data_IF_437360641429
#
_entry.id   IF_437360641429
#
_cell.length_a   1.000
_cell.length_b   1.000
_cell.length_c   1.000
_cell.angle_alpha   90.00
_cell.angle_beta   90.00
_cell.angle_gamma   90.00
#
_symmetry.space_group_name_H-M   'P 1'
#
loop_
_entity.id
_entity.type
_entity.pdbx_description
1 polymer ?
#
# COMPACT_ATOMS: atom_id res chain seq x y z
N UNK A 1 30.97 23.00 -30.92
CA UNK A 1 30.91 21.29 -30.23
C UNK A 1 28.90 21.01 -29.97
N UNK A 2 28.27 21.42 -31.04
CA UNK A 2 27.26 21.16 -30.84
C UNK A 2 26.90 19.74 -29.65
N UNK A 3 26.55 19.63 -28.74
CA UNK A 3 26.26 18.72 -27.94
C UNK A 3 24.67 18.22 -28.68
N UNK A 4 25.05 16.81 -29.28
CA UNK A 4 23.84 16.20 -29.91
C UNK A 4 22.54 16.00 -28.93
N UNK A 5 21.85 16.52 -29.44
CA UNK A 5 20.22 15.96 -28.48
C UNK A 5 20.06 14.29 -28.63
N UNK A 6 20.26 13.60 -27.74
CA UNK A 6 19.87 12.41 -27.25
C UNK A 6 18.82 12.11 -27.71
N UNK A 7 18.84 11.23 -28.61
CA UNK A 7 17.21 10.79 -29.17
C UNK A 7 16.54 9.44 -28.35
N UNK A 8 16.03 10.32 -27.80
CA UNK A 8 15.12 9.44 -26.42
C UNK A 8 14.21 8.24 -27.38
N UNK A 9 13.90 8.14 -28.13
CA UNK A 9 13.22 7.13 -28.95
C UNK A 9 14.04 6.02 -28.98
N UNK A 10 15.40 5.79 -29.20
CA UNK A 10 16.34 4.78 -28.80
C UNK A 10 16.81 4.39 -27.40
N UNK A 11 16.31 5.47 -26.52
CA UNK A 11 16.42 4.72 -25.40
C UNK A 11 15.47 3.10 -25.66
N UNK A 12 16.40 2.22 -24.91
CA UNK A 12 15.76 0.67 -24.76
C UNK A 12 15.41 0.80 -23.35
N UNK A 13 14.21 0.70 -23.35
CA UNK A 13 13.83 0.35 -21.44
C UNK A 13 14.45 -0.80 -20.61
N UNK A 14 14.95 -0.41 -19.51
CA UNK A 14 15.50 -1.85 -18.91
C UNK A 14 14.48 -3.10 -18.68
N UNK A 15 15.12 -4.19 -18.60
CA UNK A 15 14.12 -5.02 -18.40
C UNK A 15 13.97 -5.27 -16.96
N UNK A 16 12.64 -5.65 -16.66
CA UNK A 16 11.85 -5.04 -15.50
C UNK A 16 12.57 -5.61 -14.13
N UNK A 17 12.93 -6.38 -14.30
CA UNK A 17 13.55 -7.45 -13.12
C UNK A 17 15.10 -6.21 -12.81
N UNK A 18 15.92 -5.40 -14.00
CA UNK A 18 16.79 -4.48 -13.72
C UNK A 18 16.04 -3.54 -13.06
N UNK A 19 15.18 -2.67 -12.99
CA UNK A 19 14.14 -2.12 -12.60
C UNK A 19 13.84 -2.09 -11.18
N UNK A 20 13.19 -3.28 -11.32
CA UNK A 20 13.00 -3.71 -9.46
C UNK A 20 14.59 -3.65 -8.85
N UNK A 21 14.91 -4.37 -8.86
CA UNK A 21 16.28 -4.51 -8.10
C UNK A 21 16.83 -3.03 -7.93
N UNK A 22 17.27 -2.09 -8.98
CA UNK A 22 17.44 -0.74 -8.92
C UNK A 22 16.78 -0.28 -8.01
N UNK A 23 14.97 -0.20 -7.58
CA UNK A 23 14.49 -0.10 -6.76
C UNK A 23 14.64 -0.20 -5.34
N UNK A 24 15.27 -1.53 -5.51
CA UNK A 24 15.17 -1.94 -3.93
C UNK A 24 16.37 -1.94 -3.33
N UNK A 25 17.15 -1.95 -4.45
CA UNK A 25 18.62 -1.09 -3.91
C UNK A 25 18.35 0.09 -3.18
N UNK A 26 17.49 1.28 -3.86
CA UNK A 26 17.34 2.71 -3.75
C UNK A 26 16.75 2.54 -2.47
N UNK A 27 15.64 1.64 -2.23
CA UNK A 27 14.72 1.88 -0.90
C UNK A 27 16.31 1.57 0.23
N UNK A 28 16.70 0.25 0.31
CA UNK A 28 17.88 -0.33 1.29
C UNK A 28 19.15 0.85 1.65
N UNK A 29 19.42 2.00 0.22
CA UNK A 29 20.38 2.89 0.51
C UNK A 29 19.49 4.14 1.48
N UNK A 30 18.35 4.03 1.69
CA UNK A 30 17.13 4.93 2.00
C UNK A 30 17.20 4.80 3.40
N UNK A 31 17.88 3.72 3.82
CA UNK A 31 17.50 3.13 5.52
C UNK A 31 18.66 3.89 5.81
N UNK A 32 20.01 4.26 5.36
CA UNK A 32 21.01 4.64 5.81
C UNK A 32 21.20 6.45 6.29
N UNK A 33 19.91 7.00 5.10
CA UNK A 33 19.79 7.81 5.22
C UNK A 33 18.71 8.90 5.78
N UNK A 34 17.75 7.78 6.08
CA UNK A 34 16.30 8.27 7.08
C UNK A 34 16.29 8.26 7.88
N UNK A 35 16.12 8.82 9.26
CA UNK A 35 15.82 8.33 10.40
C UNK A 35 14.42 7.48 10.53
N UNK A 36 14.39 6.47 11.47
CA UNK A 36 12.86 6.07 12.01
C UNK A 36 12.19 6.79 12.55
N UNK A 37 10.90 6.97 12.20
CA UNK A 37 10.03 7.52 12.81
C UNK A 37 8.49 6.51 12.92
N UNK A 38 7.49 6.70 13.70
CA UNK A 38 6.19 6.69 13.89
C UNK A 38 5.46 7.68 14.44
N UNK A 39 3.65 7.01 14.07
CA UNK A 39 2.75 8.16 14.51
C UNK A 39 1.92 7.22 15.98
N UNK A 40 1.64 7.93 16.67
CA UNK A 40 0.80 7.65 17.81
C UNK A 40 -0.58 6.78 17.22
N UNK A 41 -0.85 6.00 18.02
CA UNK A 41 -2.37 4.86 17.20
C UNK A 41 -3.29 5.60 18.28
N UNK A 42 -4.78 5.74 17.91
CA UNK A 42 -6.03 5.80 18.99
C UNK A 42 -6.86 4.65 18.12
N UNK A 43 -7.75 4.24 19.08
CA UNK A 43 -8.82 3.11 18.82
C UNK A 43 -9.58 4.44 18.62
N UNK A 44 -10.39 4.12 17.42
CA UNK A 44 -12.19 4.71 17.37
C UNK A 44 -12.98 3.91 16.78
N UNK A 45 -14.11 3.80 17.70
CA UNK A 45 -15.19 3.11 17.94
C UNK A 45 -16.16 3.97 16.65
N UNK A 46 -16.88 2.97 16.06
CA UNK A 46 -17.46 3.14 15.10
C UNK A 46 -19.21 2.11 15.08
N UNK A 47 -20.02 2.79 14.38
CA UNK A 47 -21.14 1.97 14.25
C UNK A 47 -21.06 1.17 12.91
N UNK A 48 -20.55 -0.31 12.90
CA UNK A 48 -20.63 -1.08 11.48
C UNK A 48 -21.96 -0.93 10.93
N UNK A 49 -21.91 -1.47 9.51
CA UNK A 49 -23.12 -2.04 8.99
C UNK A 49 -24.42 -2.64 9.55
N UNK A 50 -24.09 -3.62 10.41
CA UNK A 50 -25.34 -4.25 11.24
C UNK A 50 -25.83 -3.92 12.22
N UNK A 51 -25.20 -2.04 12.91
CA UNK A 51 -25.53 -1.45 13.89
C UNK A 51 -24.53 -2.04 14.88
N UNK A 52 -23.77 -2.66 15.00
CA UNK A 52 -22.99 -2.86 16.17
C UNK A 52 -22.07 -2.01 16.24
N UNK A 53 -21.59 -1.73 17.56
CA UNK A 53 -20.35 -1.05 17.58
C UNK A 53 -18.75 -2.09 17.57
N UNK A 54 -18.27 -1.54 16.40
CA UNK A 54 -16.91 -1.88 15.93
C UNK A 54 -16.17 -0.90 16.50
N UNK A 55 -14.51 -1.54 16.87
CA UNK A 55 -13.53 -0.89 17.43
C UNK A 55 -12.29 -0.67 15.98
N UNK A 56 -11.40 0.49 15.51
CA UNK A 56 -10.29 0.09 15.08
C UNK A 56 -9.48 0.76 15.70
N UNK A 57 -8.37 0.50 15.26
CA UNK A 57 -6.62 1.40 15.83
C UNK A 57 -6.61 2.16 14.44
N UNK A 58 -6.36 3.98 14.78
CA UNK A 58 -6.04 4.52 13.48
C UNK A 58 -5.11 5.19 13.70
N UNK A 59 -3.95 6.12 13.21
CA UNK A 59 -2.84 6.78 13.32
C UNK A 59 -3.77 7.89 13.65
N UNK A 60 -2.93 8.61 14.69
CA UNK A 60 -3.10 10.20 15.34
C UNK A 60 -2.59 11.17 14.67
N UNK A 61 -3.19 11.63 14.05
CA UNK A 61 -2.77 13.23 13.17
C UNK A 61 -2.15 13.92 13.74
N UNK A 62 -1.19 14.32 13.61
CA UNK A 62 -0.08 15.62 14.41
C UNK A 62 0.81 15.15 15.05
N UNK A 63 1.02 13.64 15.38
CA UNK A 63 1.65 12.92 16.25
C UNK A 63 2.81 12.21 15.83
N UNK A 64 3.41 12.75 14.59
CA UNK A 64 4.80 12.04 14.35
C UNK A 64 5.70 12.34 15.41
N UNK A 65 6.09 10.95 15.86
CA UNK A 65 7.79 11.46 16.55
C UNK A 65 8.93 10.68 16.06
N UNK A 66 10.16 10.94 15.47
CA UNK A 66 11.42 10.34 15.82
C UNK A 66 11.57 9.61 16.37
N UNK A 67 12.24 8.19 15.93
CA UNK A 67 12.64 7.05 17.15
C UNK A 67 13.82 7.52 17.44
N UNK A 68 13.99 7.09 18.81
CA UNK A 68 15.27 7.19 19.29
C UNK A 68 16.03 5.94 20.34
N UNK A 69 16.75 5.89 20.59
CA UNK A 69 17.06 4.91 21.22
C UNK A 69 16.70 5.22 22.66
N UNK A 70 16.12 3.90 23.06
CA UNK A 70 15.62 3.96 24.98
C UNK A 70 16.32 4.55 25.49
N UNK A 71 16.57 5.40 26.71
CA UNK A 71 17.35 5.85 27.89
C UNK A 71 17.51 4.62 29.26
N UNK A 72 17.71 3.79 29.02
CA UNK A 72 17.59 2.38 29.93
C UNK A 72 17.66 2.51 30.65
N UNK A 73 18.55 3.47 31.80
CA UNK A 73 18.89 3.99 32.91
C UNK A 73 17.47 4.62 33.27
N UNK A 74 16.83 5.34 32.68
CA UNK A 74 15.78 6.50 32.92
C UNK A 74 14.77 5.08 33.40
N UNK A 75 14.42 4.59 31.71
CA UNK A 75 13.55 3.87 32.24
C UNK A 75 13.75 2.45 33.65
N UNK A 76 14.81 2.30 33.37
CA UNK A 76 14.86 0.83 34.28
C UNK A 76 14.12 1.80 35.66
N UNK A 77 15.10 2.53 35.99
CA UNK A 77 14.24 3.58 37.25
C UNK A 77 13.04 3.80 37.71
N UNK A 78 12.36 4.02 36.29
CA UNK A 78 10.87 4.37 36.90
C UNK A 78 10.38 3.16 36.53
N UNK A 79 11.07 1.54 36.30
CA UNK A 79 9.66 0.85 36.36
C UNK A 79 10.50 -0.02 37.93
N UNK A 80 11.41 0.17 38.30
CA UNK A 80 11.40 0.03 40.50
C UNK A 80 10.61 0.43 40.97
N UNK A 81 10.32 1.85 40.73
CA UNK A 81 9.26 2.80 41.49
C UNK A 81 8.06 1.90 41.36
N UNK A 82 7.88 1.64 39.92
CA UNK A 82 6.69 1.12 39.24
C UNK A 82 6.02 -0.16 39.75
N UNK A 83 7.11 -1.04 40.18
CA UNK A 83 6.62 -2.42 40.73
C UNK A 83 5.93 -1.79 41.98
N UNK A 84 6.51 -1.16 42.77
CA UNK A 84 6.30 -0.90 44.30
C UNK A 84 4.48 -0.53 44.20
N UNK A 85 4.32 0.10 42.81
CA UNK A 85 2.83 1.11 43.12
C UNK A 85 1.70 -0.17 42.24
N UNK A 86 0.71 -0.93 42.54
CA UNK A 86 -0.16 -1.97 42.33
C UNK A 86 -1.49 -1.32 41.37
N UNK A 87 -1.22 0.23 42.06
CA UNK A 87 -2.90 0.84 40.91
C UNK A 87 -1.88 1.18 39.75
N UNK A 88 -0.98 1.28 39.63
CA UNK A 88 -0.30 1.95 38.05
C UNK A 88 -0.13 0.89 37.53
N UNK A 89 0.54 -0.43 38.17
CA UNK A 89 0.84 -2.00 37.22
C UNK A 89 -0.91 -2.18 36.90
N UNK A 90 -1.99 -1.96 37.21
CA UNK A 90 -3.05 -2.46 37.24
C UNK A 90 -3.84 -1.61 35.51
N UNK A 91 -3.51 -0.25 36.17
CA UNK A 91 -3.84 0.57 34.86
C UNK A 91 -2.83 0.64 33.37
N UNK A 92 -1.30 -0.09 33.50
CA UNK A 92 -0.68 -0.41 32.48
C UNK A 92 -1.15 -1.76 32.25
N UNK A 93 -2.03 -2.39 32.80
CA UNK A 93 -1.86 -3.81 32.34
C UNK A 93 -0.88 -4.86 32.23
N UNK A 94 0.42 -4.69 33.16
CA UNK A 94 1.30 -5.20 33.33
C UNK A 94 1.42 -6.13 35.02
N UNK A 95 1.63 -7.51 34.53
CA UNK A 95 2.12 -8.39 35.86
C UNK A 95 3.29 -8.23 36.75
N UNK A 96 3.16 -7.80 37.68
CA UNK A 96 4.23 -7.32 38.98
C UNK A 96 5.32 -8.92 38.36
N UNK A 97 5.29 -9.90 38.24
CA UNK A 97 5.98 -11.00 38.59
C UNK A 97 6.71 -10.94 37.30
N UNK A 98 6.08 -10.59 36.23
CA UNK A 98 6.91 -10.23 34.77
C UNK A 98 8.05 -8.89 34.86
N UNK A 99 7.51 -7.88 35.07
CA UNK A 99 8.34 -7.08 35.22
C UNK A 99 8.91 -7.02 35.85
N UNK A 100 9.42 -7.92 37.43
CA UNK A 100 10.37 -8.44 38.28
C UNK A 100 11.44 -8.91 37.40
N UNK A 101 10.83 -9.73 36.75
CA UNK A 101 11.43 -10.88 36.15
C UNK A 101 12.63 -10.32 35.13
N UNK A 102 11.79 -9.00 34.37
CA UNK A 102 12.56 -8.32 33.61
C UNK A 102 13.95 -7.75 34.11
N UNK A 103 13.40 -6.83 35.40
CA UNK A 103 14.32 -6.11 36.32
C UNK A 103 15.07 -6.90 36.94
N UNK A 104 15.50 -8.16 36.77
CA UNK A 104 16.20 -9.10 37.96
C UNK A 104 17.20 -9.22 36.65
N UNK A 105 17.02 -9.08 35.47
CA UNK A 105 18.16 -9.44 34.10
C UNK A 105 18.62 -7.96 34.17
N UNK A 106 18.48 -6.82 34.67
CA UNK A 106 19.47 -5.32 35.15
C UNK A 106 19.23 -4.76 33.89
N UNK A 107 19.62 -3.24 34.01
CA UNK A 107 19.57 -1.95 33.09
C UNK A 107 19.89 -2.50 32.10
N UNK A 108 21.25 -3.40 31.75
CA UNK A 108 21.99 -3.42 30.06
C UNK A 108 21.30 -4.50 29.71
N UNK A 109 20.38 -5.50 29.90
CA UNK A 109 19.57 -6.25 29.29
C UNK A 109 18.53 -5.15 29.07
N UNK A 110 17.80 -4.20 29.15
CA UNK A 110 16.69 -3.92 29.16
C UNK A 110 16.66 -3.55 27.69
N UNK A 111 15.41 -4.00 26.92
CA UNK A 111 15.35 -3.10 25.48
C UNK A 111 14.01 -3.25 25.27
N UNK A 112 13.48 -2.69 24.56
CA UNK A 112 12.00 -2.30 24.09
C UNK A 112 11.36 -3.26 23.76
N UNK A 113 12.03 -4.56 23.00
CA UNK A 113 11.52 -5.76 22.89
C UNK A 113 10.97 -6.53 24.08
N UNK A 114 11.91 -6.26 24.84
CA UNK A 114 11.54 -7.35 26.11
C UNK A 114 10.18 -6.21 26.80
N UNK A 115 10.66 -5.16 26.84
CA UNK A 115 9.30 -4.50 27.31
C UNK A 115 7.77 -4.92 26.56
N UNK A 116 7.70 -4.66 25.11
CA UNK A 116 6.68 -5.34 24.45
C UNK A 116 6.19 -6.35 24.97
N UNK A 117 7.04 -7.65 25.38
CA UNK A 117 6.34 -8.38 25.35
C UNK A 117 5.67 -8.91 26.71
N UNK A 118 6.05 -7.65 28.15
CA UNK A 118 5.32 -7.67 29.15
C UNK A 118 3.90 -6.07 29.13
N UNK A 119 3.89 -6.34 27.44
CA UNK A 119 2.64 -5.11 27.24
C UNK A 119 3.02 -3.38 27.43
N UNK A 120 4.19 -3.04 28.21
CA UNK A 120 5.09 -2.05 27.96
C UNK A 120 5.48 -1.43 26.83
N UNK A 121 4.72 -1.26 25.77
CA UNK A 121 5.19 -0.79 24.70
C UNK A 121 5.77 0.50 24.58
N UNK A 122 6.29 1.12 23.31
CA UNK A 122 6.91 2.70 23.45
C UNK A 122 6.01 3.45 23.26
N UNK A 123 4.53 3.34 22.84
CA UNK A 123 3.23 4.09 22.97
C UNK A 123 3.17 3.96 24.35
N UNK A 124 2.69 3.03 25.30
CA UNK A 124 2.08 3.49 26.59
C UNK A 124 3.28 3.86 27.70
N UNK A 125 4.75 3.59 27.12
CA UNK A 125 5.36 4.23 28.04
C UNK A 125 5.69 5.88 27.45
N UNK A 126 5.85 5.94 26.13
CA UNK A 126 5.61 7.68 26.19
C UNK A 126 4.32 8.38 26.62
N UNK A 127 3.48 7.64 26.50
CA UNK A 127 2.44 8.53 27.32
C UNK A 127 2.30 9.07 28.67
N UNK A 128 3.15 7.72 29.30
CA UNK A 128 3.48 7.83 30.60
C UNK A 128 4.25 8.95 30.82
N UNK A 129 5.62 8.53 30.28
CA UNK A 129 6.64 9.60 30.91
C UNK A 129 7.30 10.32 29.95
N UNK A 130 6.55 10.68 28.35
CA UNK A 130 6.66 11.29 27.28
C UNK A 130 8.36 11.38 26.98
N UNK A 131 8.85 12.38 26.12
CA UNK A 131 10.14 11.99 25.87
C UNK A 131 11.55 12.07 26.60
N UNK A 132 11.19 11.54 28.17
CA UNK A 132 12.33 11.38 28.82
C UNK A 132 13.01 10.42 28.79
N UNK A 133 12.30 9.13 28.41
CA UNK A 133 12.44 7.82 28.01
C UNK A 133 13.35 7.21 26.87
N UNK A 134 13.63 8.39 25.95
CA UNK A 134 14.59 8.40 25.00
C UNK A 134 15.95 8.90 25.51
N UNK A 135 16.90 8.77 24.78
CA UNK A 135 18.55 8.98 24.94
C UNK A 135 18.60 10.36 23.46
N UNK A 136 18.15 11.45 24.07
CA UNK A 136 17.94 12.20 22.26
C UNK A 136 19.31 12.57 21.94
N UNK A 137 20.45 12.01 22.00
CA UNK A 137 21.31 12.36 21.19
C UNK A 137 21.60 12.20 19.93
N UNK A 138 21.01 10.86 19.62
CA UNK A 138 21.07 10.64 17.82
C UNK A 138 19.32 9.94 17.60
N UNK A 139 19.15 10.26 16.50
CA UNK A 139 18.02 9.73 16.06
C UNK A 139 18.18 8.74 15.38
N UNK A 140 17.21 7.20 15.86
CA UNK A 140 17.73 6.05 15.55
C UNK A 140 17.28 6.19 13.71
N UNK A 141 18.74 5.14 13.19
CA UNK A 141 18.30 4.87 12.28
C UNK A 141 18.38 3.37 11.94
N UNK A 142 17.36 2.83 11.81
CA UNK A 142 16.98 1.28 11.23
C UNK A 142 17.18 0.61 10.15
N UNK A 143 18.84 0.74 9.98
CA UNK A 143 19.42 0.59 8.58
C UNK A 143 19.30 -1.46 8.47
N UNK A 144 19.00 -1.52 7.36
CA UNK A 144 18.98 -2.69 7.08
C UNK A 144 20.38 -3.37 6.53
N UNK A 145 20.82 -4.34 7.45
CA UNK A 145 22.08 -5.11 6.74
C UNK A 145 22.03 -6.04 5.08
N UNK A 146 22.97 -6.71 4.36
CA UNK A 146 22.84 -7.53 3.75
C UNK A 146 21.69 -9.01 4.16
N UNK A 147 22.30 -9.59 5.63
CA UNK A 147 22.22 -10.80 5.76
C UNK A 147 21.00 -9.92 7.20
N UNK A 148 20.09 -11.25 7.81
CA UNK A 148 19.19 -10.84 8.09
C UNK A 148 19.97 -9.68 9.77
N UNK A 149 18.88 -8.50 10.22
CA UNK A 149 19.44 -8.34 11.66
C UNK A 149 18.53 -7.76 12.34
N UNK A 150 18.65 -8.31 13.82
CA UNK A 150 17.26 -8.16 14.50
C UNK A 150 16.52 -6.60 14.39
N UNK A 151 17.07 -5.55 14.36
CA UNK A 151 16.48 -4.29 13.81
C UNK A 151 15.41 -4.19 12.95
N UNK A 152 15.68 -5.32 11.85
CA UNK A 152 14.71 -5.47 11.20
C UNK A 152 14.04 -7.03 11.29
N UNK A 153 13.84 -7.17 11.96
CA UNK A 153 12.57 -8.74 12.71
C UNK A 153 13.64 -9.90 11.59
N UNK A 154 14.76 -10.41 11.79
CA UNK A 154 15.80 -10.96 11.52
C UNK A 154 15.63 -10.97 9.67
N UNK A 155 15.28 -9.90 8.73
CA UNK A 155 16.11 -10.34 7.79
C UNK A 155 16.07 -9.05 6.99
N UNK A 156 17.20 -8.83 6.08
CA UNK A 156 17.98 -8.06 5.70
C UNK A 156 17.76 -7.61 3.93
N UNK A 157 18.45 -6.84 3.27
CA UNK A 157 18.66 -6.45 2.05
C UNK A 157 18.03 -7.91 0.92
N UNK A 158 18.75 -9.31 1.24
CA UNK A 158 18.07 -9.94 0.52
C UNK A 158 16.65 -10.62 0.68
N UNK A 159 16.71 -10.50 2.12
CA UNK A 159 15.26 -10.73 2.20
C UNK A 159 13.93 -9.98 1.53
N UNK A 160 14.36 -8.96 1.41
CA UNK A 160 13.64 -8.04 0.98
C UNK A 160 12.24 -8.31 -0.17
N UNK A 161 12.79 -8.43 -0.73
CA UNK A 161 11.78 -9.53 -2.44
C UNK A 161 10.86 -10.58 -1.45
N UNK A 162 11.26 -11.37 -0.68
CA UNK A 162 10.59 -12.61 -0.10
C UNK A 162 9.56 -12.13 0.69
N UNK A 163 10.12 -10.91 1.84
CA UNK A 163 9.63 -10.27 2.70
C UNK A 163 8.19 -9.04 2.44
N UNK A 164 8.73 -8.86 1.15
CA UNK A 164 7.69 -8.13 0.25
C UNK A 164 6.25 -8.35 0.11
N UNK A 165 6.42 -10.22 -0.31
CA UNK A 165 5.60 -10.79 -0.44
C UNK A 165 4.73 -11.43 0.21
N UNK A 166 5.60 -11.92 1.27
CA UNK A 166 4.59 -12.06 2.25
C UNK A 166 4.00 -11.41 3.81
N UNK A 167 4.68 -9.81 3.25
CA UNK A 167 3.87 -9.19 4.26
C UNK A 167 2.34 -8.65 3.85
N UNK A 168 1.87 -8.94 5.34
CA UNK A 168 0.41 -8.56 5.20
C UNK A 168 0.06 -9.71 5.82
N UNK A 169 -1.69 -9.96 5.67
CA UNK A 169 -2.20 -10.98 6.10
C UNK A 169 -2.69 -11.46 5.03
N UNK A 170 -2.83 -12.83 4.92
CA UNK A 170 -2.41 -14.13 3.64
C UNK A 170 -4.08 -13.76 2.64
N UNK A 171 -4.88 -12.90 3.16
CA UNK A 171 -5.95 -12.44 2.12
C UNK A 171 -5.85 -11.22 1.16
N UNK A 172 -4.89 -10.32 1.73
CA UNK A 172 -4.85 -8.90 1.23
C UNK A 172 -3.43 -8.85 0.83
N UNK A 173 -2.54 -9.28 1.22
CA UNK A 173 -1.17 -9.46 0.70
C UNK A 173 -0.67 -9.74 -0.62
N UNK A 174 0.76 -9.52 -1.50
CA UNK A 174 1.11 -9.53 -2.57
C UNK A 174 0.65 -11.03 -2.66
N UNK A 175 1.19 -12.00 -2.48
CA UNK A 175 0.73 -13.30 -2.48
C UNK A 175 -1.14 -13.63 -2.89
N UNK A 176 -1.59 -13.25 -2.20
CA UNK A 176 -2.83 -12.95 -3.15
C UNK A 176 -3.52 -12.72 -4.13
N UNK A 177 -2.49 -11.42 -4.83
CA UNK A 177 -2.47 -10.51 -5.94
C UNK A 177 -1.99 -11.61 -6.89
N UNK A 178 -0.65 -12.10 -6.72
CA UNK A 178 -0.18 -13.14 -7.28
C UNK A 178 -0.89 -14.14 -7.95
N UNK A 179 -1.35 -14.96 -6.39
CA UNK A 179 -2.67 -15.67 -6.82
C UNK A 179 -3.49 -15.60 -7.84
N UNK A 180 -4.10 -14.41 -7.83
CA UNK A 180 -5.67 -13.77 -8.71
C UNK A 180 -5.00 -14.08 -9.80
N UNK A 181 -3.64 -13.32 -10.48
CA UNK A 181 -3.41 -12.97 -11.74
C UNK A 181 -3.11 -14.37 -12.41
N UNK A 182 -2.74 -15.49 -11.72
CA UNK A 182 -2.27 -16.39 -12.56
C UNK A 182 -3.66 -18.00 -12.07
N UNK A 183 -4.50 -17.69 -11.44
CA UNK A 183 -5.88 -18.26 -11.74
C UNK A 183 -6.51 -17.82 -12.70
N UNK A 184 -6.83 -16.19 -12.83
CA UNK A 184 -7.91 -15.63 -14.00
C UNK A 184 -7.05 -15.27 -15.03
N UNK A 185 -5.62 -15.23 -15.09
CA UNK A 185 -4.77 -15.38 -16.13
C UNK A 185 -4.97 -16.59 -17.31
N UNK A 186 -4.97 -17.67 -16.14
CA UNK A 186 -5.17 -19.14 -16.78
C UNK A 186 -6.25 -19.68 -17.14
N UNK A 187 -7.88 -18.89 -16.63
CA UNK A 187 -8.58 -19.42 -16.98
C UNK A 187 -8.87 -18.45 -18.34
N UNK A 188 -8.27 -17.12 -18.43
CA UNK A 188 -8.29 -16.33 -19.91
C UNK A 188 -7.59 -17.08 -21.15
N UNK A 189 -6.40 -17.67 -20.29
CA UNK A 189 -5.59 -18.43 -21.36
C UNK A 189 -6.21 -19.55 -22.26
N UNK A 190 -7.14 -20.32 -21.01
CA UNK A 190 -8.13 -21.87 -21.42
C UNK A 190 -9.20 -20.74 -22.68
N UNK A 191 -9.55 -19.42 -22.13
CA UNK A 191 -11.36 -19.52 -22.86
C UNK A 191 -10.75 -18.75 -24.50
N UNK A 192 -9.33 -18.23 -24.55
CA UNK A 192 -8.58 -17.50 -25.89
C UNK A 192 -8.22 -18.90 -26.68
N UNK A 193 -7.79 -20.22 -26.16
CA UNK A 193 -7.72 -21.23 -26.84
C UNK A 193 -8.89 -21.92 -27.62
N UNK A 194 -10.19 -21.39 -26.71
CA UNK A 194 -11.38 -22.25 -27.68
C UNK A 194 -11.72 -21.24 -28.70
N UNK A 195 -10.93 -20.12 -29.12
CA UNK A 195 -11.34 -19.25 -30.20
C UNK A 195 -12.71 -18.35 -29.96
N UNK A 196 -13.04 -18.58 -28.45
CA UNK A 196 -14.61 -17.77 -28.39
C UNK A 196 -14.10 -16.63 -28.32
N UNK A 197 -12.91 -15.54 -28.00
CA UNK A 197 -13.17 -14.11 -27.84
C UNK A 197 -12.78 -13.81 -29.19
N UNK A 198 -12.11 -14.26 -30.07
CA UNK A 198 -11.93 -14.51 -31.51
C UNK A 198 -13.23 -14.10 -32.45
N UNK A 199 -13.78 -15.16 -32.02
CA UNK A 199 -15.33 -15.47 -32.75
C UNK A 199 -16.25 -13.94 -32.02
N UNK A 200 -15.77 -13.86 -30.65
CA UNK A 200 -16.66 -12.79 -30.08
C UNK A 200 -16.38 -11.24 -30.65
N UNK A 201 -14.93 -11.18 -30.84
CA UNK A 201 -14.63 -9.73 -31.69
C UNK A 201 -15.28 -9.84 -33.05
N UNK A 202 -15.21 -11.03 -33.84
CA UNK A 202 -15.87 -10.80 -35.04
C UNK A 202 -17.17 -10.71 -34.93
N UNK A 203 -18.24 -11.37 -33.84
CA UNK A 203 -19.19 -11.42 -33.67
C UNK A 203 -19.16 -9.11 -33.61
N UNK A 204 -18.48 -8.79 -32.68
CA UNK A 204 -19.32 -7.83 -32.28
C UNK A 204 -18.55 -6.35 -33.64
N UNK A 205 -17.37 -6.79 -34.04
CA UNK A 205 -17.24 -5.74 -35.27
C UNK A 205 -17.99 -5.84 -36.42
N UNK A 206 -18.66 -6.75 -36.80
CA UNK A 206 -19.83 -6.60 -37.78
C UNK A 206 -21.14 -6.33 -37.53
N UNK A 207 -21.66 -6.76 -36.08
CA UNK A 207 -22.28 -5.83 -35.54
C UNK A 207 -22.83 -4.57 -35.39
N UNK A 208 -21.66 -3.79 -35.16
CA UNK A 208 -21.05 -2.30 -34.59
C UNK A 208 -20.40 -1.74 -35.78
N UNK A 209 -20.57 -2.23 -37.11
CA UNK A 209 -20.32 -1.45 -38.42
C UNK A 209 -20.12 -0.16 -38.35
N UNK A 210 -19.82 1.32 -38.51
CA UNK A 210 -20.06 2.74 -38.38
C UNK A 210 -20.10 3.40 -36.83
N UNK A 211 -19.94 1.95 -35.75
CA UNK A 211 -19.64 2.61 -34.38
C UNK A 211 -18.36 2.61 -33.85
N UNK A 212 -17.23 1.75 -34.77
CA UNK A 212 -15.94 1.47 -34.03
C UNK A 212 -15.61 2.46 -33.10
N UNK A 213 -15.71 4.26 -33.48
CA UNK A 213 -15.31 5.05 -32.87
C UNK A 213 -15.90 5.23 -32.02
N UNK A 214 -17.33 4.69 -31.10
CA UNK A 214 -17.69 4.81 -29.53
C UNK A 214 -17.44 3.98 -28.55
N UNK A 215 -16.31 2.74 -29.24
CA UNK A 215 -16.12 1.87 -28.80
C UNK A 215 -15.48 2.10 -27.63
N UNK A 216 -14.00 2.82 -28.15
CA UNK A 216 -12.63 3.71 -27.30
C UNK A 216 -13.82 3.94 -26.11
N UNK A 217 -14.64 5.05 -26.06
CA UNK A 217 -14.81 5.90 -25.10
C UNK A 217 -15.43 5.27 -23.95
N UNK A 218 -16.38 4.70 -24.43
CA UNK A 218 -16.84 3.81 -23.73
C UNK A 218 -16.50 2.81 -23.16
N UNK A 219 -15.35 2.18 -23.55
CA UNK A 219 -14.41 0.61 -22.78
C UNK A 219 -13.66 1.60 -21.93
N UNK A 220 -13.32 3.41 -22.33
CA UNK A 220 -12.53 3.80 -21.29
C UNK A 220 -12.98 4.37 -20.35
N UNK A 221 -14.55 4.29 -20.15
CA UNK A 221 -15.62 4.62 -19.16
C UNK A 221 -16.00 3.39 -18.46
N UNK A 222 -15.62 2.15 -18.93
CA UNK A 222 -15.83 1.23 -17.81
C UNK A 222 -14.89 0.93 -17.27
N UNK A 223 -13.49 0.46 -17.64
CA UNK A 223 -12.19 0.48 -17.36
C UNK A 223 -12.45 1.46 -16.05
N UNK A 224 -12.11 2.97 -16.28
CA UNK A 224 -12.03 3.89 -15.30
C UNK A 224 -13.15 4.07 -14.28
N UNK A 225 -14.64 3.55 -14.94
CA UNK A 225 -15.66 3.10 -13.65
C UNK A 225 -15.26 1.58 -12.98
N UNK A 226 -14.88 0.61 -13.02
CA UNK A 226 -13.98 -0.21 -12.56
C UNK A 226 -12.86 0.28 -11.64
N UNK A 227 -11.57 1.03 -12.10
CA UNK A 227 -11.04 1.58 -10.92
C UNK A 227 -11.96 2.77 -9.85
N UNK A 228 -12.99 3.33 -10.19
CA UNK A 228 -13.36 4.52 -9.72
C UNK A 228 -14.38 3.72 -8.32
N UNK A 229 -14.90 2.34 -8.37
CA UNK A 229 -15.34 1.88 -7.88
C UNK A 229 -15.17 0.70 -6.51
N UNK A 230 -14.31 0.27 -7.11
CA UNK A 230 -13.72 -1.48 -6.21
C UNK A 230 -12.15 -1.03 -6.76
N UNK A 231 -11.72 0.14 -7.12
CA UNK A 231 -10.05 0.15 -6.89
C UNK A 231 -9.55 -0.82 -8.23
N UNK A 232 -10.05 -1.05 -9.31
CA UNK A 232 -9.37 -2.27 -10.22
C UNK A 232 -8.33 -1.74 -10.62
N UNK A 233 -7.40 -2.52 -10.28
CA UNK A 233 -5.67 -2.63 -10.96
C UNK A 233 -4.89 -3.31 -11.70
N UNK A 234 -5.07 -4.40 -10.48
CA UNK A 234 -4.34 -5.74 -10.94
C UNK A 234 -5.02 -6.39 -11.75
N UNK A 235 -6.29 -6.34 -11.61
CA UNK A 235 -7.45 -7.08 -12.55
C UNK A 235 -7.23 -6.93 -13.96
N UNK A 236 -6.71 -5.56 -14.35
CA UNK A 236 -6.64 -5.09 -15.74
C UNK A 236 -5.03 -6.16 -16.32
N UNK A 237 -4.45 -6.72 -16.11
CA UNK A 237 -3.46 -7.01 -16.33
C UNK A 237 -3.89 -8.17 -17.33
N UNK A 238 -5.24 -9.45 -17.00
CA UNK A 238 -5.72 -10.32 -17.17
C UNK A 238 -6.36 -10.11 -18.31
N UNK A 239 -7.52 -9.03 -18.26
CA UNK A 239 -8.27 -7.96 -18.99
C UNK A 239 -7.23 -7.92 -20.05
N UNK A 240 -6.18 -7.18 -20.34
CA UNK A 240 -5.35 -6.80 -21.16
C UNK A 240 -4.77 -8.41 -22.31
N UNK A 241 -5.40 -9.01 -22.04
CA UNK A 241 -5.02 -10.13 -22.89
C UNK A 241 -6.12 -10.52 -23.95
N UNK A 242 -7.41 -9.63 -23.46
CA UNK A 242 -8.29 -9.76 -24.38
C UNK A 242 -8.55 -8.51 -25.07
N UNK A 243 -8.46 -7.76 -24.39
CA UNK A 243 -8.71 -6.34 -24.85
C UNK A 243 -7.33 -5.70 -26.22
N UNK A 244 -6.09 -6.15 -26.23
CA UNK A 244 -5.12 -6.29 -26.83
C UNK A 244 -5.45 -6.52 -28.49
N UNK A 245 -5.42 -7.51 -28.32
CA UNK A 245 -6.26 -8.41 -29.73
C UNK A 245 -7.29 -7.36 -30.23
N UNK A 246 -8.55 -7.55 -29.07
CA UNK A 246 -9.88 -6.70 -29.35
C UNK A 246 -9.89 -5.32 -30.05
N UNK A 247 -9.14 -4.17 -29.32
CA UNK A 247 -8.46 -2.95 -29.94
C UNK A 247 -7.48 -2.62 -31.50
N UNK A 248 -6.38 -3.73 -31.22
CA UNK A 248 -5.76 -4.19 -32.82
C UNK A 248 -6.87 -4.58 -33.79
N UNK A 249 -7.74 -5.16 -33.44
CA UNK A 249 -8.84 -5.86 -34.21
C UNK A 249 -10.02 -4.59 -35.17
N UNK A 250 -10.19 -3.72 -33.83
CA UNK A 250 -10.51 -2.14 -34.52
C UNK A 250 -9.66 -1.31 -35.08
N UNK A 251 -8.45 -1.79 -35.40
CA UNK A 251 -7.69 -0.97 -36.65
C UNK A 251 -6.66 -0.07 -35.90
N UNK A 252 -6.92 0.00 -34.31
CA UNK A 252 -5.68 0.72 -33.11
C UNK A 252 -5.01 0.09 -33.01
N UNK A 253 -3.81 1.21 -32.35
CA UNK A 253 -2.42 0.61 -31.89
C UNK A 253 -2.42 -0.04 -30.52
N UNK A 254 -1.16 -1.11 -30.13
CA UNK A 254 -0.98 -1.40 -28.54
C UNK A 254 -1.17 -0.50 -27.30
N UNK A 255 -0.65 0.76 -27.94
CA UNK A 255 -0.89 2.11 -27.39
C UNK A 255 -1.74 2.52 -26.51
N UNK A 256 -2.96 2.72 -27.70
CA UNK A 256 -4.50 2.71 -27.63
C UNK A 256 -5.27 1.47 -26.85
N UNK A 257 -4.93 0.57 -27.04
CA UNK A 257 -5.48 -0.75 -26.02
C UNK A 257 -4.68 -0.42 -24.58
N UNK A 258 -3.35 -0.25 -24.45
CA UNK A 258 -3.17 -0.26 -22.60
C UNK A 258 -3.72 1.48 -22.12
N UNK A 259 -4.33 2.02 -22.78
CA UNK A 259 -4.46 3.60 -22.67
C UNK A 259 -6.23 2.74 -22.25
N UNK A 260 -7.12 2.58 -23.14
CA UNK A 260 -8.17 2.02 -22.63
C UNK A 260 -8.25 1.50 -21.66
N UNK A 261 -7.50 0.01 -21.02
CA UNK A 261 -7.33 -0.71 -20.30
C UNK A 261 -6.84 -0.11 -19.07
N UNK A 262 -6.04 -0.29 -18.61
CA UNK A 262 -4.71 0.18 -17.87
C UNK A 262 -4.69 1.44 -17.45
N UNK A 263 -4.88 2.97 -18.28
CA UNK A 263 -5.01 4.41 -17.83
C UNK A 263 -5.95 4.67 -17.09
N UNK A 264 -7.23 3.96 -18.35
CA UNK A 264 -8.21 4.60 -17.94
C UNK A 264 -8.61 3.99 -16.12
N UNK A 265 -8.24 2.83 -16.04
CA UNK A 265 -8.52 1.80 -14.79
C UNK A 265 -7.72 2.84 -13.89
N UNK A 266 -6.66 3.58 -14.13
CA UNK A 266 -6.05 4.62 -13.27
C UNK A 266 -6.08 5.66 -13.06
N UNK A 267 -6.78 6.07 -14.05
CA UNK A 267 -7.77 7.24 -13.68
C UNK A 267 -8.93 7.61 -12.98
N UNK A 268 -9.45 6.11 -13.29
CA UNK A 268 -10.45 5.99 -12.29
C UNK A 268 -10.01 5.50 -10.76
N UNK A 269 -9.45 5.27 -10.73
CA UNK A 269 -9.03 4.95 -9.21
C UNK A 269 -8.22 6.29 -8.77
N UNK A 270 -6.96 6.94 -9.22
CA UNK A 270 -7.23 8.27 -8.56
C UNK A 270 -8.06 9.36 -8.37
N UNK A 271 -8.80 9.87 -9.25
CA UNK A 271 -9.99 9.79 -8.91
C UNK A 271 -11.32 9.27 -8.48
N UNK A 272 -11.36 8.13 -7.82
CA UNK A 272 -12.37 7.21 -6.94
C UNK A 272 -13.28 7.87 -6.15
N UNK A 273 -14.17 7.83 -6.13
CA UNK A 273 -15.38 8.33 -5.49
C UNK A 273 -15.76 7.43 -4.06
N UNK A 274 -15.65 6.54 -4.15
CA UNK A 274 -15.83 5.00 -2.98
C UNK A 274 -14.90 4.02 -3.14
N UNK A 275 -13.93 3.92 -3.75
CA UNK A 275 -13.16 2.80 -3.72
C UNK A 275 -12.75 2.40 -2.30
N UNK A 276 -12.76 0.91 -2.02
CA UNK A 276 -12.79 0.50 -0.61
C UNK A 276 -10.94 0.33 -0.20
N UNK A 277 -9.96 0.35 -1.26
CA UNK A 277 -8.62 0.43 -1.04
C UNK A 277 -7.95 2.00 -0.69
N UNK A 278 -8.44 2.99 -1.40
CA UNK A 278 -7.77 4.17 -1.66
C UNK A 278 -8.99 5.07 -0.53
N UNK A 279 -9.90 5.42 -1.00
CA UNK A 279 -10.78 6.03 -0.39
C UNK A 279 -11.58 5.93 1.05
N UNK A 280 -11.61 4.44 1.47
CA UNK A 280 -12.24 4.27 2.45
C UNK A 280 -10.98 3.82 3.68
N UNK A 281 -10.07 3.57 3.03
CA UNK A 281 -8.73 3.96 3.89
C UNK A 281 -8.08 4.62 4.20
N UNK A 282 -8.01 5.71 3.56
CA UNK A 282 -7.63 7.00 3.35
C UNK A 282 -8.49 8.04 4.71
N UNK A 283 -9.72 7.78 4.57
CA UNK A 283 -10.88 8.23 5.49
C UNK A 283 -10.94 7.71 6.48
N UNK A 284 -10.51 6.54 6.94
CA UNK A 284 -10.39 6.02 7.99
C UNK A 284 -9.26 6.12 8.76
N UNK A 285 -7.74 6.49 8.03
CA UNK A 285 -6.77 6.96 8.50
C UNK A 285 -7.04 8.18 9.31
N UNK A 286 -7.71 9.44 8.17
CA UNK A 286 -8.31 10.94 8.72
C UNK A 286 -9.10 10.83 9.57
N UNK A 287 -9.53 9.57 10.17
CA UNK A 287 -10.74 10.00 11.14
C UNK A 287 -11.78 10.45 10.85
N UNK A 288 -12.67 10.60 9.60
CA UNK A 288 -13.73 11.04 8.91
C UNK A 288 -14.34 10.04 8.73
N UNK A 289 -16.02 10.54 8.12
CA UNK A 289 -16.69 9.55 8.01
C UNK A 289 -16.56 9.17 6.73
N UNK A 290 -16.50 7.26 6.15
CA UNK A 290 -16.63 6.89 5.03
C UNK A 290 -17.45 7.54 4.04
N UNK A 291 -17.12 7.82 2.92
CA UNK A 291 -17.88 8.33 1.78
C UNK A 291 -18.03 9.64 1.57
N UNK A 292 -17.44 10.29 2.94
CA UNK A 292 -17.74 12.14 3.05
C UNK A 292 -17.13 12.39 1.87
N UNK A 293 -17.70 13.24 0.97
CA UNK A 293 -17.54 14.26 -0.18
C UNK A 293 -17.79 13.72 -1.09
N UNK A 294 -18.14 12.11 -1.34
CA UNK A 294 -18.20 11.40 -2.54
C UNK A 294 -19.16 12.19 -3.87
N UNK A 295 -19.80 13.29 -3.49
CA UNK A 295 -20.84 13.85 -4.84
C UNK A 295 -19.59 14.73 -5.35
N UNK A 296 -18.41 15.20 -4.50
CA UNK A 296 -17.51 15.93 -5.25
C UNK A 296 -16.33 15.23 -5.92
N UNK A 297 -16.31 14.20 -5.71
CA UNK A 297 -15.49 13.09 -6.09
C UNK A 297 -15.54 11.99 -7.20
N UNK A 298 -17.32 11.70 -7.21
CA UNK A 298 -17.75 11.83 -8.30
C UNK A 298 -17.72 13.24 -9.28
N UNK A 299 -18.14 13.87 -9.62
CA UNK A 299 -17.91 15.17 -10.63
C UNK A 299 -16.79 14.88 -10.86
N UNK A 300 -16.19 15.18 -10.18
CA UNK A 300 -13.96 15.13 -10.54
C UNK A 300 -13.79 13.70 -11.15
N UNK A 301 -14.36 12.52 -11.03
CA UNK A 301 -14.08 11.61 -11.95
C UNK A 301 -14.94 11.80 -13.52
N UNK A 302 -15.89 12.13 -12.66
CA UNK A 302 -16.55 12.15 -14.03
C UNK A 302 -15.85 13.36 -15.55
N UNK A 303 -15.41 14.42 -14.69
CA UNK A 303 -14.94 15.77 -15.34
C UNK A 303 -13.36 15.24 -15.80
N UNK A 304 -12.45 14.44 -14.79
CA UNK A 304 -11.30 13.90 -15.33
C UNK A 304 -11.85 12.73 -16.30
N UNK A 305 -12.18 11.44 -16.17
CA UNK A 305 -12.88 10.81 -16.88
C UNK A 305 -12.96 10.78 -18.74
N UNK A 306 -13.52 12.23 -18.28
CA UNK A 306 -14.32 12.79 -19.86
C UNK A 306 -13.26 13.45 -20.53
N UNK A 307 -12.17 13.95 -19.89
CA UNK A 307 -10.99 15.02 -20.00
C UNK A 307 -10.12 13.88 -20.87
N UNK A 308 -9.72 12.35 -20.50
CA UNK A 308 -9.32 11.67 -20.44
C UNK A 308 -9.37 10.48 -21.75
N UNK A 309 -10.52 10.08 -22.33
CA UNK A 309 -11.00 10.17 -23.12
C UNK A 309 -11.67 10.55 -24.16
N UNK A 310 -11.42 12.15 -23.96
CA UNK A 310 -11.31 12.63 -25.20
C UNK A 310 -9.92 13.22 -25.94
N UNK A 311 -9.15 12.81 -24.74
CA UNK A 311 -7.30 12.93 -25.27
C UNK A 311 -7.22 11.70 -26.02
N UNK A 312 -7.46 10.73 -25.22
CA UNK A 312 -7.28 9.50 -26.04
C UNK A 312 -8.08 9.05 -27.67
N UNK A 313 -9.27 9.83 -27.81
CA UNK A 313 -10.01 9.95 -29.16
C UNK A 313 -9.33 11.13 -30.39
N UNK A 314 -8.51 12.13 -29.15
CA UNK A 314 -7.41 12.76 -30.67
C UNK A 314 -6.31 12.19 -30.99
N UNK A 315 -5.91 10.96 -30.02
CA UNK A 315 -4.28 10.29 -30.48
C UNK A 315 -5.12 9.27 -31.49
N UNK A 316 -6.24 8.36 -31.08
CA UNK A 316 -6.58 7.37 -31.67
C UNK A 316 -7.09 7.60 -33.31
#
# INVERSE_FOLDING_TARGET
>A
MKKGKTDLTKLKTPHTYVIIFCVVIFAWLLTFLVPAGKFSTKEIQYEDASGGIASRTVLEQDSFRYAYNLDTQFVFDQLEELVDNPEALDTLGVEKEQLEAVLTKGEKNLSQEKLDEIALTDDVLYEEYGDAIYDNSEKLHKTAEIWGTEDFGGFGFLNFIFEGLVSGDKYGSAVGIVALILVVGGAFGVIMRTGAIDAGIYAFINHTKGLERLALPLLFFAFSFGGATFGMAEEVIPFSMIMVPFVIALGYDSIVAVTVTYVASQVGNATSWMSPFSVAVAQGIAGIPVLSGATFRLIMWGVVTALAAAYLMVYA
#
